data_IF_409297293253
#
_entry.id   IF_409297293253
#
_cell.length_a   1.000
_cell.length_b   1.000
_cell.length_c   1.000
_cell.angle_alpha   90.00
_cell.angle_beta   90.00
_cell.angle_gamma   90.00
#
_symmetry.space_group_name_H-M   'P 1'
#
loop_
_entity.id
_entity.type
_entity.pdbx_description
1 polymer ?
#
# COMPACT_ATOMS: atom_id res chain seq x y z
N UNK A 1 8.11 -3.07 16.99
CA UNK A 1 6.75 -3.06 17.49
C UNK A 1 6.02 -1.99 17.29
N UNK A 2 4.95 -1.52 17.15
CA UNK A 2 4.18 -0.30 17.25
C UNK A 2 4.49 0.16 19.14
N UNK A 3 4.17 -0.17 19.67
CA UNK A 3 4.49 0.34 21.06
C UNK A 3 6.10 0.45 21.40
N UNK A 4 7.04 -0.03 20.77
CA UNK A 4 8.23 -0.09 21.30
C UNK A 4 8.93 1.66 19.84
N UNK A 5 8.22 2.00 20.17
CA UNK A 5 8.70 3.05 18.87
C UNK A 5 8.53 4.46 19.69
N UNK A 6 10.01 5.17 19.43
CA UNK A 6 10.20 6.44 20.42
C UNK A 6 9.04 7.52 20.27
N UNK A 7 8.30 7.87 18.63
CA UNK A 7 7.38 8.34 18.55
C UNK A 7 6.08 7.37 18.12
N UNK A 8 4.84 7.44 19.10
CA UNK A 8 3.83 6.86 18.62
C UNK A 8 2.89 7.12 17.60
N UNK A 9 3.19 8.34 16.89
CA UNK A 9 2.26 8.95 15.93
C UNK A 9 3.32 8.77 14.78
N UNK A 10 4.16 7.54 14.31
CA UNK A 10 4.62 6.63 13.74
C UNK A 10 3.66 5.50 13.04
N UNK A 11 2.63 5.44 13.94
CA UNK A 11 1.70 4.25 13.68
C UNK A 11 0.43 4.72 13.82
N UNK A 12 -0.64 4.52 13.01
CA UNK A 12 -1.99 4.73 13.81
C UNK A 12 -2.52 4.14 15.02
N UNK A 13 -2.83 4.82 15.63
CA UNK A 13 -3.38 4.06 16.95
C UNK A 13 -4.69 4.77 17.71
N UNK A 14 -5.53 4.40 18.52
CA UNK A 14 -7.41 5.13 19.48
C UNK A 14 -6.20 6.04 20.35
N UNK A 15 -6.38 7.41 20.18
CA UNK A 15 -5.72 8.04 20.93
C UNK A 15 -6.97 9.13 21.53
N UNK A 16 -8.64 8.66 21.45
CA UNK A 16 -9.34 8.86 22.93
C UNK A 16 -10.84 7.98 22.04
N UNK A 17 -11.34 7.25 22.85
CA UNK A 17 -12.58 6.68 23.22
C UNK A 17 -13.69 7.50 23.93
N UNK A 18 -14.65 7.75 22.48
CA UNK A 18 -15.73 8.41 22.93
C UNK A 18 -17.06 7.68 23.14
N UNK A 19 -18.46 8.08 23.80
CA UNK A 19 -19.54 7.67 23.67
C UNK A 19 -19.77 7.09 22.52
N UNK A 20 -19.77 8.27 20.83
CA UNK A 20 -20.07 8.29 19.98
C UNK A 20 -19.23 7.56 18.92
N UNK A 21 -17.81 7.37 19.05
CA UNK A 21 -17.02 6.67 18.25
C UNK A 21 -15.68 6.52 19.08
N UNK A 22 -14.78 6.93 18.14
CA UNK A 22 -13.14 6.94 18.21
C UNK A 22 -12.39 8.01 17.92
N UNK A 23 -10.96 8.44 18.58
CA UNK A 23 -10.54 9.32 17.78
C UNK A 23 -8.95 8.92 17.37
N UNK A 24 -8.71 8.46 16.17
CA UNK A 24 -7.56 8.11 16.04
C UNK A 24 -6.36 9.26 15.17
N UNK A 25 -5.32 8.93 15.44
CA UNK A 25 -3.66 9.39 15.52
C UNK A 25 -2.63 8.72 14.91
N UNK A 26 -1.80 9.01 13.87
CA UNK A 26 -0.26 8.59 13.88
C UNK A 26 -0.65 8.58 12.02
N UNK A 27 -0.08 7.70 11.55
CA UNK A 27 0.94 7.68 10.28
C UNK A 27 0.72 6.76 9.57
N UNK A 28 0.21 6.72 7.85
CA UNK A 28 0.01 5.17 7.16
C UNK A 28 0.98 5.92 6.40
N UNK A 29 2.36 5.25 6.02
CA UNK A 29 3.24 5.06 5.05
C UNK A 29 2.83 4.18 3.85
N UNK A 30 3.16 4.36 2.51
CA UNK A 30 3.79 3.77 1.04
C UNK A 30 2.22 3.36 0.82
N UNK A 31 0.81 4.40 1.01
CA UNK A 31 -0.57 3.83 0.71
C UNK A 31 -0.32 4.71 -0.92
N UNK A 32 -0.30 3.36 -1.76
CA UNK A 32 -0.42 3.48 -3.26
C UNK A 32 -2.41 3.46 -3.53
N UNK A 33 -2.09 4.77 -4.39
CA UNK A 33 -3.21 5.44 -5.20
C UNK A 33 -4.04 6.58 -3.77
N UNK A 34 -3.36 6.59 -2.46
CA UNK A 34 -4.39 7.46 -1.99
C UNK A 34 -4.81 8.91 -2.26
N UNK A 35 -4.02 9.53 -3.33
CA UNK A 35 -4.61 10.64 -3.70
C UNK A 35 -5.87 10.50 -4.56
N UNK A 36 -6.36 9.66 -4.87
CA UNK A 36 -7.53 9.06 -5.81
C UNK A 36 -8.48 8.42 -5.05
N UNK A 37 -8.69 8.25 -3.77
CA UNK A 37 -9.64 7.49 -3.00
C UNK A 37 -10.28 8.19 -2.17
N UNK A 38 -11.67 7.56 -1.80
CA UNK A 38 -12.58 8.64 -1.56
C UNK A 38 -12.83 8.09 -0.14
N UNK A 39 -12.57 6.72 0.49
CA UNK A 39 -12.19 6.65 1.42
C UNK A 39 -10.98 5.74 1.88
N UNK A 40 -10.19 5.49 2.72
CA UNK A 40 -9.06 4.64 3.37
C UNK A 40 -9.64 3.71 4.55
N UNK A 41 -10.02 2.48 4.25
CA UNK A 41 -9.69 1.39 5.67
C UNK A 41 -8.38 1.49 5.98
N UNK A 42 -8.74 2.13 7.02
CA UNK A 42 -7.01 2.13 8.14
C UNK A 42 -7.22 0.81 8.79
N UNK A 43 -6.06 -0.14 8.61
CA UNK A 43 -6.21 -1.58 8.87
C UNK A 43 -4.49 -1.87 9.84
N UNK A 44 -4.78 -2.88 11.35
CA UNK A 44 -3.43 -2.83 11.55
C UNK A 44 -2.59 -3.55 11.04
N UNK A 45 -1.17 -3.38 10.69
CA UNK A 45 -0.20 -3.86 9.58
C UNK A 45 0.55 -5.26 10.50
N UNK A 46 -0.02 -5.62 11.48
CA UNK A 46 0.56 -6.96 12.07
C UNK A 46 -0.16 -7.90 13.46
N UNK A 47 0.10 -8.86 13.60
CA UNK A 47 0.11 -9.23 14.89
C UNK A 47 0.48 -8.62 16.00
N UNK A 48 0.03 -8.41 17.67
CA UNK A 48 0.17 -7.55 18.12
C UNK A 48 -0.29 -7.96 19.54
N UNK A 49 0.53 -7.41 20.34
CA UNK A 49 0.14 -7.68 21.86
C UNK A 49 -0.76 -7.02 22.93
N UNK A 50 -1.21 -7.36 24.35
CA UNK A 50 -1.93 -6.70 24.71
C UNK A 50 -1.08 -5.17 24.70
N UNK A 51 -0.02 -5.30 25.55
CA UNK A 51 0.55 -3.74 25.32
C UNK A 51 0.45 -3.09 24.07
N UNK A 52 0.22 -3.71 23.05
CA UNK A 52 -0.23 -2.68 21.60
C UNK A 52 -1.81 -2.77 21.04
N UNK A 53 -2.72 -2.89 22.37
CA UNK A 53 -3.89 -2.51 22.20
C UNK A 53 -4.50 -1.76 21.33
N UNK A 54 -3.72 -0.26 21.88
CA UNK A 54 -4.16 0.83 21.29
C UNK A 54 -4.09 1.01 19.78
N UNK A 55 -3.22 0.36 19.35
CA UNK A 55 -2.55 0.23 17.66
C UNK A 55 -3.53 -0.72 17.07
N UNK A 56 -3.98 -1.57 17.91
CA UNK A 56 -5.01 -2.78 17.32
C UNK A 56 -6.51 -2.07 16.77
N UNK A 57 -6.19 -1.31 15.53
CA UNK A 57 -7.64 -0.13 15.15
C UNK A 57 -8.15 -0.79 13.67
N UNK A 58 -9.35 -1.19 13.31
CA UNK A 58 -9.59 -0.66 12.24
C UNK A 58 -10.93 0.13 11.76
N UNK A 59 -10.70 1.10 10.74
CA UNK A 59 -11.96 1.66 10.80
C UNK A 59 -12.25 2.22 9.28
N UNK A 60 -12.74 2.66 8.89
CA UNK A 60 -13.13 3.61 7.94
C UNK A 60 -13.60 4.99 7.48
N UNK A 61 -12.45 5.73 7.40
CA UNK A 61 -12.24 7.14 7.28
C UNK A 61 -12.25 7.90 5.68
N UNK A 62 -13.18 9.01 5.51
CA UNK A 62 -13.26 9.50 4.15
C UNK A 62 -11.69 10.71 3.86
N UNK A 63 -11.38 10.72 3.12
CA UNK A 63 -10.30 11.34 2.42
C UNK A 63 -10.33 13.30 2.91
N UNK A 64 -11.47 13.04 3.08
CA UNK A 64 -11.46 14.74 3.32
C UNK A 64 -11.97 14.54 5.12
N UNK A 65 -11.97 13.94 5.81
CA UNK A 65 -12.40 13.80 7.25
C UNK A 65 -11.32 15.02 7.85
N UNK A 66 -11.79 15.59 8.54
CA UNK A 66 -10.43 16.98 9.24
C UNK A 66 -10.00 15.75 9.67
N UNK A 67 -8.48 16.51 9.95
CA UNK A 67 -7.98 15.99 10.57
C UNK A 67 -6.77 15.22 9.30
N UNK A 68 -7.44 14.72 8.00
CA UNK A 68 -6.66 13.55 7.31
C UNK A 68 -5.67 14.51 5.97
N UNK A 69 -4.25 14.70 6.44
CA UNK A 69 -3.74 15.02 5.35
C UNK A 69 -3.01 13.92 4.43
N UNK A 70 -2.76 14.05 3.08
CA UNK A 70 -2.17 13.23 2.12
C UNK A 70 -1.22 13.97 1.37
N UNK A 71 0.25 12.82 2.03
CA UNK A 71 1.41 13.67 1.19
C UNK A 71 1.82 13.18 -0.04
N UNK A 72 1.31 13.38 -0.99
CA UNK A 72 1.41 12.77 -2.32
C UNK A 72 2.56 12.82 -3.16
N UNK A 73 2.87 11.57 -3.79
CA UNK A 73 4.34 11.04 -4.87
C UNK A 73 3.86 11.12 -5.97
N UNK A 74 4.06 11.86 -6.92
CA UNK A 74 3.34 11.68 -8.01
C UNK A 74 4.07 10.29 -8.93
N UNK A 75 3.68 9.74 -9.63
CA UNK A 75 3.86 8.01 -10.27
C UNK A 75 5.29 8.31 -10.81
N UNK A 76 5.35 9.73 -11.51
CA UNK A 76 7.03 9.80 -12.56
C UNK A 76 7.54 10.97 -12.30
N UNK A 77 8.61 11.22 -12.22
CA UNK A 77 9.05 13.04 -11.97
C UNK A 77 8.46 14.00 -13.36
N UNK A 78 8.18 14.83 -12.99
CA UNK A 78 7.67 15.62 -13.69
C UNK A 78 9.17 16.50 -14.63
N UNK A 79 8.76 16.37 -15.88
CA UNK A 79 9.77 16.74 -16.95
C UNK A 79 10.52 15.65 -17.40
N UNK A 80 10.95 14.13 -16.91
CA UNK A 80 11.42 13.57 -17.22
C UNK A 80 11.32 12.57 -18.64
N UNK A 81 11.70 12.55 -19.66
CA UNK A 81 11.39 11.85 -20.66
C UNK A 81 11.50 10.46 -20.72
N UNK A 82 12.33 9.97 -19.71
CA UNK A 82 12.94 8.41 -19.28
C UNK A 82 11.51 7.91 -18.89
N UNK A 83 10.52 8.95 -17.70
CA UNK A 83 9.57 8.33 -17.30
C UNK A 83 7.91 8.06 -18.02
N UNK A 84 8.43 8.45 -19.28
CA UNK A 84 6.47 8.55 -20.00
C UNK A 84 6.28 7.32 -19.49
N UNK A 85 6.08 6.41 -19.33
CA UNK A 85 5.36 5.14 -19.38
C UNK A 85 4.93 4.91 -17.72
N UNK A 86 5.67 5.54 -16.69
CA UNK A 86 5.77 5.42 -15.27
C UNK A 86 4.55 6.78 -15.19
N UNK A 87 4.55 8.14 -15.65
CA UNK A 87 4.11 9.34 -16.04
C UNK A 87 2.79 8.89 -16.30
N UNK A 88 2.31 7.93 -17.23
CA UNK A 88 0.72 7.52 -18.20
C UNK A 88 0.18 6.59 -17.41
N UNK A 89 0.73 5.58 -16.77
CA UNK A 89 0.19 4.20 -16.49
C UNK A 89 1.03 4.28 -14.79
N UNK A 90 1.44 4.93 -14.15
CA UNK A 90 1.75 4.76 -12.94
C UNK A 90 0.73 5.16 -11.92
N UNK A 91 0.70 4.66 -10.89
CA UNK A 91 0.24 5.19 -9.47
C UNK A 91 1.00 5.85 -8.49
N UNK A 92 0.60 7.32 -8.04
CA UNK A 92 0.80 7.99 -7.14
C UNK A 92 0.73 7.37 -5.86
N UNK A 93 1.96 7.19 -4.83
CA UNK A 93 1.95 6.46 -4.03
C UNK A 93 2.31 8.02 -2.76
N UNK A 94 1.04 8.04 -1.51
CA UNK A 94 1.59 9.11 -0.90
C UNK A 94 1.55 8.53 1.10
N UNK A 95 1.70 9.10 1.57
CA UNK A 95 1.67 8.91 2.98
C UNK A 95 0.54 9.57 3.81
N UNK A 96 -0.46 8.84 4.29
CA UNK A 96 -1.60 10.09 4.73
C UNK A 96 -1.24 9.82 6.45
N UNK A 97 -1.69 11.10 7.10
CA UNK A 97 -1.45 11.57 8.32
C UNK A 97 -2.51 11.82 8.94
N UNK A 98 -3.23 11.16 10.12
CA UNK A 98 -3.90 11.31 10.84
C UNK A 98 -3.90 12.33 12.05
N UNK A 99 -4.66 13.31 11.93
CA UNK A 99 -4.57 14.40 13.00
C UNK A 99 -5.85 14.56 13.91
N UNK A 100 -5.76 13.41 14.66
CA UNK A 100 -6.75 13.49 15.95
C UNK A 100 -8.00 13.11 15.01
N UNK A 101 -8.60 12.58 14.16
CA UNK A 101 -9.22 12.73 13.68
C UNK A 101 -10.97 11.40 14.16
N UNK A 102 -11.64 12.06 14.07
CA UNK A 102 -13.11 11.43 15.16
C UNK A 102 -13.47 10.41 13.62
N UNK A 103 -13.80 8.89 14.43
CA UNK A 103 -14.53 8.27 13.30
C UNK A 103 -15.79 7.72 14.79
N UNK A 104 -16.90 7.40 13.73
CA UNK A 104 -17.89 7.20 14.48
C UNK A 104 -18.06 5.67 14.49
N UNK A 105 -18.36 5.48 15.77
CA UNK A 105 -18.83 3.88 15.78
C UNK A 105 -19.21 2.58 14.33
N UNK A 106 -19.78 3.58 13.84
CA UNK A 106 -20.32 2.92 12.67
C UNK A 106 -19.82 2.56 11.24
N UNK A 107 -18.23 2.82 11.89
CA UNK A 107 -17.61 2.90 10.49
C UNK A 107 -16.31 2.67 11.43
N UNK A 108 -16.17 1.96 12.43
CA UNK A 108 -15.02 1.17 13.11
C UNK A 108 -15.17 -0.28 13.89
N UNK A 109 -14.05 -1.18 13.18
CA UNK A 109 -14.22 -2.63 12.84
C UNK A 109 -13.45 -3.37 14.03
N UNK A 110 -12.59 -2.45 14.53
CA UNK A 110 -11.59 -3.01 15.41
C UNK A 110 -11.27 -2.29 16.05
N UNK A 111 -11.24 -1.83 17.16
CA UNK A 111 -10.91 -0.80 18.23
C UNK A 111 -10.52 -1.84 19.79
N UNK A 112 -9.25 -2.25 19.59
CA UNK A 112 -8.44 -2.20 20.70
C UNK A 112 -8.32 -4.19 21.22
N UNK A 113 -9.05 -4.91 20.02
CA UNK A 113 -8.90 -6.38 19.97
C UNK A 113 -7.74 -7.00 19.59
N UNK A 114 -6.76 -7.11 20.04
CA UNK A 114 -5.42 -7.20 19.74
C UNK A 114 -5.11 -8.66 18.97
N UNK A 115 -6.13 -9.31 19.95
CA UNK A 115 -5.80 -10.53 19.24
C UNK A 115 -6.29 -10.87 17.69
N UNK A 116 -7.48 -10.26 17.45
CA UNK A 116 -7.92 -10.16 16.20
C UNK A 116 -7.08 -9.29 15.34
N UNK A 117 -6.14 -8.79 15.48
CA UNK A 117 -5.04 -8.22 14.47
C UNK A 117 -4.42 -8.87 13.55
N UNK A 118 -3.91 -10.04 14.29
CA UNK A 118 -3.50 -11.14 13.36
C UNK A 118 -4.12 -11.87 11.70
N UNK A 119 -5.41 -12.02 12.54
CA UNK A 119 -5.98 -12.50 11.50
C UNK A 119 -6.97 -11.45 10.33
N UNK A 120 -7.02 -10.28 10.77
CA UNK A 120 -7.43 -9.35 10.13
C UNK A 120 -6.71 -9.30 8.87
N UNK A 121 -5.12 -8.91 9.75
CA UNK A 121 -4.12 -8.62 8.25
C UNK A 121 -3.45 -10.10 7.68
N UNK A 122 -3.69 -11.00 7.60
CA UNK A 122 -3.74 -12.50 6.97
C UNK A 122 -4.47 -12.28 6.52
N UNK A 123 -6.06 -12.20 6.65
CA UNK A 123 -6.91 -12.42 5.42
C UNK A 123 -6.75 -11.30 4.62
N UNK A 124 -6.76 -10.05 5.12
CA UNK A 124 -6.81 -8.76 3.66
C UNK A 124 -5.75 -9.32 3.35
N UNK A 125 -3.91 -9.75 3.76
CA UNK A 125 -2.74 -9.90 2.78
C UNK A 125 -3.04 -11.22 2.01
N UNK A 126 -4.14 -11.82 2.03
CA UNK A 126 -4.61 -13.24 1.07
C UNK A 126 -5.40 -12.65 0.26
N UNK A 127 -6.31 -11.88 0.25
CA UNK A 127 -7.22 -11.41 -0.65
C UNK A 127 -6.25 -10.48 -1.84
N UNK A 128 -5.56 -9.37 -1.07
CA UNK A 128 -4.66 -8.21 -2.00
C UNK A 128 -3.86 -9.28 -2.63
N UNK A 129 -3.14 -10.14 -2.29
CA UNK A 129 -2.00 -11.31 -3.43
C UNK A 129 -2.93 -11.82 -4.32
N UNK A 130 -4.15 -12.09 -3.89
CA UNK A 130 -4.75 -12.63 -5.31
C UNK A 130 -4.90 -11.38 -6.08
N UNK A 131 -5.40 -10.78 -5.81
CA UNK A 131 -5.71 -9.18 -6.85
C UNK A 131 -4.17 -9.12 -7.62
N UNK A 132 -3.16 -8.33 -6.94
CA UNK A 132 -2.05 -8.56 -7.30
C UNK A 132 -1.52 -9.53 -8.16
N UNK A 133 -1.79 -10.81 -8.63
CA UNK A 133 -1.06 -11.85 -9.36
C UNK A 133 -1.36 -11.47 -10.44
N UNK A 134 -3.14 -11.31 -10.75
CA UNK A 134 -3.46 -10.74 -11.90
C UNK A 134 -2.73 -9.54 -12.96
N UNK A 135 -2.38 -8.31 -11.95
CA UNK A 135 -1.80 -7.23 -12.49
C UNK A 135 -0.32 -7.75 -12.47
N UNK A 136 0.35 -8.87 -12.11
CA UNK A 136 2.03 -8.96 -12.18
C UNK A 136 1.71 -9.72 -13.51
N UNK A 137 1.07 -10.63 -13.62
CA UNK A 137 1.01 -11.07 -14.95
C UNK A 137 1.10 -10.48 -16.38
N UNK A 138 0.15 -9.33 -16.29
CA UNK A 138 0.11 -8.27 -17.22
C UNK A 138 1.61 -7.45 -17.41
N UNK A 139 1.93 -6.93 -16.27
CA UNK A 139 3.46 -6.83 -16.26
C UNK A 139 4.46 -7.65 -16.96
N UNK A 140 4.05 -9.21 -16.78
CA UNK A 140 5.40 -10.11 -16.87
C UNK A 140 5.29 -10.07 -18.63
N UNK A 141 3.88 -9.68 -19.31
CA UNK A 141 3.81 -9.53 -21.06
C UNK A 141 4.79 -8.40 -21.48
N UNK A 142 4.34 -7.32 -20.40
CA UNK A 142 5.63 -6.29 -20.76
C UNK A 142 7.12 -6.12 -20.84
N UNK A 143 7.37 -6.83 -19.58
CA UNK A 143 8.48 -7.23 -19.60
C UNK A 143 9.06 -8.63 -20.42
N UNK A 144 8.76 -9.46 -20.92
CA UNK A 144 8.77 -10.22 -22.34
C UNK A 144 8.78 -9.68 -23.50
N UNK A 145 7.89 -8.78 -23.73
CA UNK A 145 7.68 -7.81 -25.06
C UNK A 145 9.29 -6.44 -24.93
N UNK A 146 9.12 -6.08 -23.61
CA UNK A 146 10.38 -5.24 -23.42
C UNK A 146 11.95 -5.73 -23.50
N UNK A 147 11.85 -7.34 -23.08
CA UNK A 147 13.47 -8.43 -23.20
C UNK A 147 13.30 -8.20 -24.63
N UNK A 148 12.33 -8.68 -25.62
CA UNK A 148 12.35 -8.95 -26.77
C UNK A 148 13.37 -7.72 -27.90
N UNK A 149 12.97 -7.01 -27.63
CA UNK A 149 13.30 -5.56 -27.93
C UNK A 149 14.45 -4.90 -27.65
N UNK A 150 14.60 -5.27 -26.61
CA UNK A 150 15.82 -4.87 -25.86
C UNK A 150 17.49 -5.98 -26.70
N UNK A 151 16.87 -7.12 -26.78
CA UNK A 151 17.37 -7.88 -27.47
C UNK A 151 17.45 -7.54 -29.11
N UNK A 152 16.82 -7.05 -29.96
CA UNK A 152 16.80 -7.20 -31.00
C UNK A 152 17.99 -5.57 -31.51
N UNK A 153 17.79 -4.75 -30.69
CA UNK A 153 18.04 -3.28 -30.33
C UNK A 153 19.60 -3.83 -30.45
N UNK A 154 20.24 -4.89 -29.74
CA UNK A 154 21.66 -4.99 -29.48
C UNK A 154 22.50 -5.89 -30.83
N UNK A 155 21.38 -5.97 -31.50
CA UNK A 155 21.78 -7.06 -32.92
C UNK A 155 22.28 -8.87 -32.40
N UNK A 156 20.98 -8.87 -31.35
CA UNK A 156 21.09 -10.44 -30.88
C UNK A 156 19.60 -10.87 -31.25
N UNK A 157 19.39 -12.43 -31.74
CA UNK A 157 18.27 -12.69 -31.60
C UNK A 157 18.46 -14.53 -30.80
N UNK A 158 17.24 -14.61 -30.36
CA UNK A 158 17.12 -15.97 -29.77
C UNK A 158 17.22 -17.29 -30.23
N UNK A 159 17.59 -17.75 -31.61
CA UNK A 159 18.27 -18.60 -32.30
C UNK A 159 19.50 -18.76 -32.13
N UNK A 160 20.07 -17.69 -32.36
CA UNK A 160 21.43 -17.95 -32.36
C UNK A 160 22.32 -17.52 -30.97
N UNK A 161 21.48 -16.92 -29.94
CA UNK A 161 22.12 -16.84 -28.40
C UNK A 161 21.35 -17.46 -27.61
N UNK A 162 21.87 -18.45 -27.27
CA UNK A 162 20.92 -19.22 -26.08
C UNK A 162 20.93 -19.18 -24.79
N UNK A 163 21.92 -18.59 -24.30
CA UNK A 163 21.95 -17.38 -23.12
C UNK A 163 20.48 -16.62 -23.05
N UNK A 164 20.36 -15.59 -24.16
CA UNK A 164 19.04 -14.99 -24.26
C UNK A 164 17.65 -15.82 -24.16
N UNK A 165 18.12 -16.61 -25.21
CA UNK A 165 16.49 -17.89 -24.82
C UNK A 165 16.17 -18.15 -23.36
N UNK A 166 17.36 -18.84 -22.87
CA UNK A 166 17.23 -19.30 -21.19
C UNK A 166 17.05 -18.06 -20.53
N UNK A 167 17.58 -16.68 -20.28
CA UNK A 167 16.89 -15.95 -19.66
C UNK A 167 15.54 -15.20 -19.88
N UNK A 168 15.00 -15.77 -21.31
CA UNK A 168 13.30 -14.71 -21.45
C UNK A 168 12.65 -16.19 -20.84
N UNK A 169 12.76 -17.14 -21.13
CA UNK A 169 12.29 -18.59 -20.60
C UNK A 169 12.06 -18.46 -19.05
N UNK A 170 12.89 -18.05 -18.28
CA UNK A 170 12.78 -17.46 -16.77
C UNK A 170 11.75 -16.51 -16.57
N UNK A 171 11.67 -15.66 -17.75
CA UNK A 171 10.57 -14.62 -17.83
C UNK A 171 9.28 -14.86 -17.77
N UNK A 172 8.84 -16.15 -18.03
CA UNK A 172 7.67 -16.85 -18.82
C UNK A 172 6.90 -17.89 -17.94
#
# INVERSE_FOLDING_TARGET
RPGQQANPDMHVHIRERRADGIVIRGTKAIVTGAPYMHEFLVMPCRTMTPEDSHFAVCCAVPADAPGVMIVARPAGRPGEAAAKFSAKYGQSTGVVVFEDVFVPWERVFLAGEHEEAGYMTTSYATHHRHSCIAARAGFGDLLIGAGALMTEANGLDFARHGHMRDAMVDLI
#
